data_IF_042756060190
#
_entry.id   IF_042756060190
#
_cell.length_a   1.000
_cell.length_b   1.000
_cell.length_c   1.000
_cell.angle_alpha   90.00
_cell.angle_beta   90.00
_cell.angle_gamma   90.00
#
_symmetry.space_group_name_H-M   'P 1'
#
loop_
_entity.id
_entity.type
_entity.pdbx_description
1 polymer ?
#
# COMPACT_ATOMS: atom_id res chain seq x y z
N UNK A 1 -2.26 13.41 -32.67
CA UNK A 1 -1.18 13.85 -34.26
C UNK A 1 -1.65 15.53 -34.57
N UNK A 2 -2.53 15.61 -35.45
CA UNK A 2 -3.33 16.86 -36.15
C UNK A 2 -3.80 18.05 -35.14
N UNK A 3 -4.41 17.65 -33.95
CA UNK A 3 -5.18 18.22 -32.85
C UNK A 3 -3.99 18.77 -32.05
N UNK A 4 -2.83 18.06 -31.39
CA UNK A 4 -2.15 18.56 -30.77
C UNK A 4 -1.17 19.74 -31.86
N UNK A 5 -1.09 19.40 -32.92
CA UNK A 5 0.02 20.77 -33.99
C UNK A 5 -0.81 21.83 -33.73
N UNK A 6 -2.35 21.55 -33.90
CA UNK A 6 -3.16 22.72 -33.75
C UNK A 6 -3.40 23.60 -32.49
N UNK A 7 -3.10 22.96 -31.32
CA UNK A 7 -3.05 23.35 -30.04
C UNK A 7 -1.51 24.45 -30.04
N UNK A 8 -0.77 23.81 -30.22
CA UNK A 8 0.92 24.66 -30.44
C UNK A 8 0.78 25.46 -31.35
N UNK A 9 0.02 25.90 -32.45
CA UNK A 9 -0.17 26.80 -33.73
C UNK A 9 -0.55 28.48 -33.03
N UNK A 10 -0.71 28.30 -31.72
CA UNK A 10 -2.01 29.38 -31.08
C UNK A 10 -0.76 30.48 -30.31
N UNK A 11 0.43 29.78 -29.78
CA UNK A 11 1.16 29.94 -28.86
C UNK A 11 2.87 30.26 -29.03
N UNK A 12 3.38 30.93 -29.87
CA UNK A 12 4.40 31.46 -30.25
C UNK A 12 4.98 31.89 -29.28
N UNK A 13 6.34 31.20 -28.37
CA UNK A 13 7.17 31.96 -28.00
C UNK A 13 7.48 31.71 -26.65
N UNK A 14 7.21 30.85 -25.74
CA UNK A 14 7.63 29.83 -25.00
C UNK A 14 7.54 28.65 -24.36
N UNK A 15 6.34 27.61 -24.87
CA UNK A 15 6.25 26.35 -25.03
C UNK A 15 7.59 25.20 -25.24
N UNK A 16 8.43 26.25 -26.46
CA UNK A 16 9.36 24.99 -27.10
C UNK A 16 10.65 24.77 -26.37
N UNK A 17 10.50 25.01 -24.69
CA UNK A 17 12.25 24.91 -24.77
C UNK A 17 12.06 23.68 -23.78
N UNK A 18 10.52 23.05 -23.03
CA UNK A 18 10.60 22.29 -22.02
C UNK A 18 9.76 21.37 -22.51
N UNK A 19 9.73 20.92 -23.96
CA UNK A 19 8.72 20.19 -24.74
C UNK A 19 10.05 19.82 -25.71
N UNK A 20 11.50 19.71 -25.28
CA UNK A 20 11.93 19.03 -26.08
C UNK A 20 12.89 17.95 -25.43
N UNK A 21 12.09 17.74 -23.71
CA UNK A 21 12.29 16.90 -23.18
C UNK A 21 11.93 15.58 -23.59
N UNK A 22 10.66 15.68 -24.88
CA UNK A 22 10.17 14.24 -25.10
C UNK A 22 11.07 13.95 -26.04
N UNK A 23 11.25 12.85 -25.64
CA UNK A 23 12.46 11.75 -26.67
C UNK A 23 11.90 11.95 -27.78
N UNK A 24 13.01 12.55 -29.06
CA UNK A 24 12.21 12.00 -30.56
C UNK A 24 12.03 10.83 -30.42
N UNK A 25 10.83 10.37 -30.61
CA UNK A 25 10.42 9.40 -31.13
C UNK A 25 11.41 8.76 -32.63
N UNK A 26 12.13 8.41 -32.48
CA UNK A 26 13.09 7.84 -33.49
C UNK A 26 11.60 6.67 -33.83
N UNK A 27 11.25 7.04 -35.01
CA UNK A 27 10.07 6.05 -35.83
C UNK A 27 10.50 4.91 -35.15
N UNK A 28 9.82 4.02 -34.59
CA UNK A 28 9.71 2.60 -34.19
C UNK A 28 9.57 2.10 -35.50
N UNK A 29 10.20 1.10 -36.04
CA UNK A 29 10.01 0.37 -37.65
C UNK A 29 8.89 0.01 -37.24
N UNK A 30 7.68 0.21 -38.43
CA UNK A 30 6.30 0.05 -38.42
C UNK A 30 6.28 -2.15 -38.35
N UNK A 31 7.02 -2.27 -38.80
CA UNK A 31 7.11 -3.76 -38.21
C UNK A 31 7.35 -4.34 -36.61
N UNK A 32 8.31 -3.48 -36.25
CA UNK A 32 8.32 -3.80 -34.58
C UNK A 32 6.98 -3.15 -33.72
N UNK A 33 6.56 -2.29 -34.16
CA UNK A 33 5.32 -2.11 -33.72
C UNK A 33 4.03 -3.05 -34.00
N UNK A 34 4.22 -3.41 -35.00
CA UNK A 34 2.82 -4.50 -35.52
C UNK A 34 2.63 -5.97 -34.44
N UNK A 35 3.95 -6.09 -34.06
CA UNK A 35 4.62 -7.13 -32.93
C UNK A 35 4.02 -6.82 -31.13
N UNK A 36 3.81 -5.77 -31.39
CA UNK A 36 3.19 -5.24 -30.07
C UNK A 36 1.77 -5.29 -29.81
N UNK A 37 0.45 -5.62 -30.94
CA UNK A 37 -0.46 -5.90 -30.81
C UNK A 37 -1.20 -6.44 -29.91
N UNK A 38 -1.70 -6.45 -28.53
CA UNK A 38 -1.79 -6.54 -27.62
C UNK A 38 -3.49 -6.62 -27.00
N UNK A 39 -3.41 -5.30 -28.27
CA UNK A 39 -5.21 -4.49 -27.81
C UNK A 39 -5.13 -3.70 -29.30
N UNK A 40 -6.78 -3.98 -29.64
CA UNK A 40 -6.80 -3.26 -30.82
C UNK A 40 -7.93 -2.15 -30.81
N UNK A 41 -8.88 -1.98 -29.87
CA UNK A 41 -9.89 -1.28 -29.58
C UNK A 41 -9.68 -0.77 -27.47
N UNK A 42 -10.66 -0.05 -27.41
CA UNK A 42 -11.00 0.94 -25.63
C UNK A 42 -11.20 -0.13 -24.98
N UNK A 43 -11.76 -1.49 -25.15
CA UNK A 43 -12.00 -2.23 -24.51
C UNK A 43 -10.53 -3.26 -23.93
N UNK A 44 -10.11 -3.66 -25.20
CA UNK A 44 -9.19 -4.69 -24.73
C UNK A 44 -7.85 -3.97 -23.92
N UNK A 45 -7.63 -2.29 -24.09
CA UNK A 45 -6.92 -1.45 -23.78
C UNK A 45 -7.32 -1.33 -21.86
N UNK A 46 -8.50 -1.59 -21.71
CA UNK A 46 -9.33 -1.00 -20.51
C UNK A 46 -9.00 -2.54 -19.48
N UNK A 47 -8.55 -3.34 -20.21
CA UNK A 47 -8.92 -4.87 -19.40
C UNK A 47 -7.44 -5.20 -19.19
N UNK A 48 -6.60 -4.92 -20.02
CA UNK A 48 -4.55 -4.82 -19.85
C UNK A 48 -4.40 -3.76 -18.72
N UNK A 49 -4.99 -2.43 -18.77
CA UNK A 49 -4.88 -1.31 -17.82
C UNK A 49 -5.50 -2.26 -16.50
N UNK A 50 -6.22 -3.03 -16.41
CA UNK A 50 -7.34 -3.45 -15.24
C UNK A 50 -6.45 -4.85 -14.92
N UNK A 51 -6.50 -5.31 -15.56
CA UNK A 51 -4.72 -6.36 -15.13
C UNK A 51 -3.80 -6.13 -15.08
N UNK A 52 -3.02 -5.24 -15.16
CA UNK A 52 -1.71 -4.57 -14.81
C UNK A 52 -1.91 -3.94 -13.13
N UNK A 53 -2.97 -3.69 -13.36
CA UNK A 53 -3.50 -2.84 -11.98
C UNK A 53 -3.76 -3.85 -10.70
N UNK A 54 -4.26 -5.04 -11.07
CA UNK A 54 -4.61 -5.87 -10.26
C UNK A 54 -2.82 -7.00 -10.33
N UNK A 55 -2.16 -6.88 -11.15
CA UNK A 55 -0.45 -8.04 -10.64
C UNK A 55 0.27 -6.41 -10.42
N UNK A 56 -0.08 -5.72 -9.74
CA UNK A 56 0.53 -4.46 -9.13
C UNK A 56 1.56 -4.26 -9.89
N UNK A 57 1.61 -4.23 -11.58
CA UNK A 57 2.00 -3.60 -12.43
C UNK A 57 1.92 -2.32 -12.70
N UNK A 58 1.41 -1.17 -11.98
CA UNK A 58 1.09 -0.09 -12.12
C UNK A 58 2.37 1.03 -12.57
N UNK A 59 3.27 0.81 -13.04
CA UNK A 59 4.74 1.38 -13.44
C UNK A 59 4.40 1.19 -15.11
N UNK A 60 3.55 0.16 -15.53
CA UNK A 60 3.56 0.28 -16.86
C UNK A 60 2.50 0.91 -17.22
N UNK A 61 1.55 1.46 -16.20
CA UNK A 61 0.18 1.90 -17.02
C UNK A 61 -0.05 3.46 -17.97
N UNK A 62 1.06 3.82 -17.79
CA UNK A 62 2.12 5.24 -18.78
C UNK A 62 2.28 4.58 -19.94
N UNK A 63 3.13 3.42 -20.32
CA UNK A 63 3.35 2.97 -21.47
C UNK A 63 2.12 2.24 -22.12
N UNK A 64 1.40 1.90 -21.46
CA UNK A 64 -0.13 1.14 -21.83
C UNK A 64 -1.06 2.58 -22.71
N UNK A 65 -0.94 3.10 -21.56
CA UNK A 65 -1.50 4.47 -22.04
C UNK A 65 -1.32 5.11 -24.09
N UNK A 66 0.34 5.62 -23.39
CA UNK A 66 0.89 5.75 -24.66
C UNK A 66 1.03 5.49 -26.12
N UNK A 67 0.93 3.46 -25.75
CA UNK A 67 0.62 2.50 -26.93
C UNK A 67 -0.56 3.08 -27.12
N UNK A 68 -1.99 2.74 -26.47
CA UNK A 68 -3.22 3.40 -26.87
C UNK A 68 -2.93 4.62 -27.73
N UNK A 69 -2.18 5.77 -27.65
CA UNK A 69 -2.47 6.92 -28.01
C UNK A 69 -1.94 6.33 -29.81
N UNK A 70 -0.51 5.93 -29.43
CA UNK A 70 0.37 5.51 -31.01
C UNK A 70 -0.70 4.59 -31.84
N UNK A 71 -1.63 3.74 -31.00
CA UNK A 71 -2.57 2.95 -32.22
C UNK A 71 -3.76 3.49 -32.48
N UNK A 72 -3.94 5.22 -32.31
CA UNK A 72 -4.97 5.93 -31.95
C UNK A 72 -6.42 5.94 -31.91
N UNK A 73 -5.97 4.63 -31.03
CA UNK A 73 -7.65 4.22 -29.93
C UNK A 73 -8.15 5.83 -28.79
N UNK A 74 -8.56 6.35 -28.79
CA UNK A 74 -9.09 7.23 -28.45
C UNK A 74 -9.41 7.18 -26.75
N UNK A 75 -8.76 7.03 -25.68
CA UNK A 75 -9.27 7.36 -24.30
C UNK A 75 -10.53 7.39 -24.02
N UNK A 76 -11.38 6.84 -23.39
CA UNK A 76 -12.23 7.04 -22.86
C UNK A 76 -12.99 7.68 -21.51
N UNK A 77 -13.58 7.73 -20.76
CA UNK A 77 -13.61 8.22 -19.50
C UNK A 77 -13.53 6.78 -18.43
N UNK A 78 -13.90 6.05 -18.71
CA UNK A 78 -14.03 4.81 -18.00
C UNK A 78 -11.85 4.05 -18.75
N UNK A 79 -11.39 4.56 -19.41
CA UNK A 79 -9.88 4.50 -19.58
C UNK A 79 -9.07 5.14 -18.36
N UNK A 80 -9.68 6.84 -18.23
CA UNK A 80 -8.87 7.52 -17.18
C UNK A 80 -9.36 6.70 -15.73
N UNK A 81 -10.52 5.94 -15.64
CA UNK A 81 -10.99 5.97 -14.20
C UNK A 81 -10.22 4.61 -14.06
N UNK A 82 -9.95 3.73 -14.70
CA UNK A 82 -8.70 2.31 -14.52
C UNK A 82 -7.92 2.74 -14.51
N UNK A 83 -7.03 4.27 -14.83
CA UNK A 83 -5.67 4.30 -14.94
C UNK A 83 -5.36 5.40 -13.62
N UNK A 84 -6.32 6.24 -13.52
CA UNK A 84 -6.28 6.70 -11.59
C UNK A 84 -6.55 5.81 -10.75
N UNK A 85 -7.69 5.10 -11.05
CA UNK A 85 -7.89 3.60 -9.74
C UNK A 85 -6.33 3.24 -9.18
N UNK A 86 -5.55 2.77 -11.02
CA UNK A 86 -4.42 2.14 -11.03
C UNK A 86 -3.09 2.76 -10.24
N UNK A 87 -3.34 3.97 -10.51
CA UNK A 87 -2.79 4.88 -9.72
C UNK A 87 -2.68 5.17 -8.55
N UNK A 88 -3.54 4.91 -8.18
CA UNK A 88 -4.29 4.93 -6.16
C UNK A 88 -3.50 3.77 -5.64
N UNK A 89 -4.02 2.44 -6.23
CA UNK A 89 -3.51 1.36 -5.79
C UNK A 89 -1.81 1.34 -5.68
N UNK A 90 -1.27 2.17 -7.15
CA UNK A 90 0.30 1.83 -6.58
C UNK A 90 0.91 2.86 -5.81
N UNK A 91 0.51 4.10 -5.32
CA UNK A 91 0.42 5.33 -4.66
C UNK A 91 1.38 6.02 -5.71
N UNK A 92 1.29 5.85 -6.81
CA UNK A 92 1.87 7.07 -8.25
C UNK A 92 1.07 8.16 -8.19
N UNK A 93 1.46 9.19 -7.45
CA UNK A 93 1.13 10.77 -7.84
C UNK A 93 1.06 10.82 -8.75
N UNK A 94 2.36 11.27 -9.35
CA UNK A 94 2.86 12.05 -10.10
C UNK A 94 1.97 11.50 -11.46
N UNK A 95 2.01 10.03 -11.53
CA UNK A 95 0.89 9.61 -12.79
C UNK A 95 -0.05 10.03 -12.70
N UNK A 96 -0.79 9.76 -11.56
CA UNK A 96 -1.97 10.66 -11.29
C UNK A 96 -2.79 11.69 -11.92
N UNK A 97 -1.65 12.99 -11.72
CA UNK A 97 -2.07 14.42 -12.07
C UNK A 97 -1.83 13.86 -13.75
N UNK A 98 -0.88 13.10 -14.24
CA UNK A 98 -0.14 13.28 -15.96
C UNK A 98 -1.54 12.52 -16.30
N UNK A 99 -2.53 11.56 -15.81
CA UNK A 99 -3.36 10.85 -16.54
C UNK A 99 -4.77 12.27 -16.09
N UNK A 100 -5.41 12.69 -15.05
CA UNK A 100 -5.92 14.21 -14.62
C UNK A 100 -5.68 15.04 -16.23
N UNK A 101 -4.49 15.46 -16.28
CA UNK A 101 -4.22 16.44 -17.38
C UNK A 101 -4.47 15.94 -18.41
N UNK A 102 -3.99 14.99 -18.82
CA UNK A 102 -4.54 14.15 -19.98
C UNK A 102 -6.18 14.34 -20.77
N UNK A 103 -6.70 14.05 -19.30
CA UNK A 103 -7.90 14.04 -19.45
C UNK A 103 -8.72 15.10 -20.03
N UNK A 104 -8.65 15.90 -18.86
CA UNK A 104 -8.58 17.63 -19.20
C UNK A 104 -7.97 17.86 -20.80
N UNK A 105 -7.20 17.70 -21.56
CA UNK A 105 -6.49 18.11 -22.42
C UNK A 105 -7.67 17.61 -23.75
N UNK A 106 -8.41 16.77 -23.67
CA UNK A 106 -9.52 16.16 -24.31
C UNK A 106 -10.68 16.70 -23.95
N UNK A 107 -10.95 17.53 -22.64
CA UNK A 107 -11.71 18.02 -22.67
C UNK A 107 -13.02 17.75 -21.63
N UNK A 108 -12.52 16.50 -20.93
CA UNK A 108 -13.10 15.29 -19.87
C UNK A 108 -13.25 16.30 -18.83
N UNK A 109 -14.49 16.51 -17.98
CA UNK A 109 -13.90 17.09 -16.84
C UNK A 109 -14.13 15.74 -15.68
N UNK A 110 -13.13 15.69 -15.04
CA UNK A 110 -13.09 14.54 -13.92
C UNK A 110 -14.61 14.35 -12.89
N UNK A 111 -14.76 13.18 -12.59
CA UNK A 111 -16.02 13.02 -11.81
C UNK A 111 -15.80 13.08 -10.31
N UNK A 112 -16.48 12.66 -9.44
CA UNK A 112 -16.44 13.32 -8.19
C UNK A 112 -15.57 11.64 -7.40
N UNK A 113 -15.57 10.12 -8.18
CA UNK A 113 -14.87 9.23 -8.14
C UNK A 113 -13.52 9.51 -8.41
N UNK A 114 -13.21 9.99 -9.19
CA UNK A 114 -12.03 10.23 -9.86
C UNK A 114 -11.38 10.89 -9.03
N UNK A 115 -11.67 12.47 -8.54
CA UNK A 115 -10.89 13.21 -7.27
C UNK A 115 -10.86 12.47 -5.95
N UNK A 116 -12.05 11.30 -5.75
CA UNK A 116 -11.34 10.61 -4.51
C UNK A 116 -10.49 9.48 -4.45
N UNK A 117 -10.02 9.46 -5.59
CA UNK A 117 -9.06 8.47 -5.86
C UNK A 117 -8.01 9.51 -6.21
N UNK A 118 -8.10 10.67 -6.34
CA UNK A 118 -6.43 11.31 -6.39
C UNK A 118 -6.19 11.69 -4.53
N UNK A 119 -7.12 11.78 -4.04
CA UNK A 119 -7.16 12.37 -2.76
C UNK A 119 -6.45 11.32 -1.80
N UNK A 120 -7.16 10.00 -2.22
CA UNK A 120 -6.71 8.52 -1.24
C UNK A 120 -5.13 8.48 -1.79
N UNK A 121 -4.87 8.45 -3.25
CA UNK A 121 -3.42 8.63 -3.28
C UNK A 121 -2.61 9.93 -2.86
N UNK A 122 -2.82 10.73 -2.75
CA UNK A 122 -2.03 12.10 -1.60
C UNK A 122 -1.74 11.10 -0.30
N UNK A 123 -3.04 10.69 0.19
CA UNK A 123 -2.79 9.95 1.59
C UNK A 123 -1.85 8.77 1.49
N UNK A 124 -1.92 8.45 0.86
CA UNK A 124 -0.97 6.73 0.50
C UNK A 124 0.51 7.44 0.88
N UNK A 125 0.75 8.94 -0.06
CA UNK A 125 2.39 9.43 -0.39
C UNK A 125 2.20 10.49 0.48
N UNK A 126 1.54 10.38 1.59
CA UNK A 126 1.81 11.28 2.64
C UNK A 126 1.49 13.00 2.69
N UNK A 127 1.20 13.47 1.75
CA UNK A 127 0.83 14.55 0.76
C UNK A 127 -0.79 14.75 1.08
N UNK A 128 -0.85 15.57 2.70
CA UNK A 128 -2.18 16.13 3.03
C UNK A 128 -2.60 17.71 1.91
N UNK A 129 -1.40 18.38 1.77
CA UNK A 129 -1.73 19.83 1.31
C UNK A 129 -1.98 19.63 -0.10
N UNK A 130 -1.37 18.62 -0.58
CA UNK A 130 -1.75 18.49 -1.89
C UNK A 130 -3.56 17.60 -1.58
N UNK A 131 -3.47 16.93 -1.18
CA UNK A 131 -4.99 16.39 -0.90
C UNK A 131 -6.12 17.51 -0.78
N UNK A 132 -5.74 18.63 0.02
CA UNK A 132 -6.76 19.72 0.61
C UNK A 132 -6.55 20.50 -1.16
N UNK A 133 -5.93 21.03 -1.73
CA UNK A 133 -5.60 21.92 -3.39
C UNK A 133 -6.72 20.71 -4.16
N UNK A 134 -6.55 19.33 -4.02
CA UNK A 134 -7.38 18.76 -5.19
C UNK A 134 -8.86 18.88 -4.57
N UNK A 135 -8.96 18.76 -3.13
CA UNK A 135 -10.71 19.15 -2.89
C UNK A 135 -10.93 20.55 -3.61
N UNK A 136 -9.77 21.84 -3.25
CA UNK A 136 -10.22 23.07 -3.65
C UNK A 136 -10.41 23.16 -5.43
N UNK A 137 -9.46 22.47 -5.85
CA UNK A 137 -9.79 22.09 -7.18
C UNK A 137 -11.23 21.68 -7.67
N UNK A 138 -11.44 20.75 -7.20
CA UNK A 138 -12.82 19.89 -7.41
C UNK A 138 -14.04 21.01 -7.33
N UNK A 139 -14.09 22.07 -6.25
CA UNK A 139 -14.81 23.10 -6.33
C UNK A 139 -14.76 24.12 -6.98
N UNK A 140 -14.03 24.20 -7.53
CA UNK A 140 -13.91 25.13 -8.62
C UNK A 140 -14.05 24.77 -9.74
N UNK A 141 -13.88 23.53 -10.21
CA UNK A 141 -14.58 22.60 -11.29
C UNK A 141 -16.45 22.59 -11.10
N UNK A 142 -16.62 22.79 -10.12
CA UNK A 142 -18.40 23.15 -9.97
C UNK A 142 -18.49 21.03 -9.30
N UNK A 143 -18.00 20.27 -9.20
CA UNK A 143 -17.80 19.31 -8.89
C UNK A 143 -18.27 19.26 -7.00
N UNK A 144 -19.41 18.88 -6.84
CA UNK A 144 -19.78 18.53 -5.36
C UNK A 144 -18.87 17.64 -4.70
N UNK A 145 -18.33 18.18 -3.17
CA UNK A 145 -17.78 16.65 -2.60
C UNK A 145 -18.91 16.00 -1.91
N UNK A 146 -18.76 14.20 -1.85
CA UNK A 146 -19.61 13.83 -1.08
C UNK A 146 -19.00 13.18 0.14
N UNK A 147 -19.32 12.57 0.66
CA UNK A 147 -19.12 11.85 2.23
C UNK A 147 -17.97 10.89 1.95
N UNK A 148 -17.79 10.61 0.73
CA UNK A 148 -16.60 9.75 0.58
C UNK A 148 -15.53 10.85 0.32
N UNK A 149 -15.89 11.84 -0.35
CA UNK A 149 -14.43 12.46 -0.66
C UNK A 149 -14.06 13.15 0.92
N UNK A 150 -14.73 13.73 1.91
CA UNK A 150 -14.24 13.92 2.99
C UNK A 150 -13.76 13.15 3.98
N UNK A 151 -14.28 11.56 3.78
CA UNK A 151 -13.63 10.85 4.62
C UNK A 151 -12.17 10.28 3.81
N UNK A 152 -12.11 10.53 2.47
CA UNK A 152 -10.81 10.40 1.82
C UNK A 152 -9.48 11.50 2.60
N UNK A 153 -9.97 12.39 2.11
CA UNK A 153 -9.34 13.64 2.94
C UNK A 153 -9.24 13.67 4.36
N UNK A 154 -9.83 13.43 5.45
CA UNK A 154 -9.57 12.90 6.41
C UNK A 154 -8.41 12.11 6.64
N UNK A 155 -8.81 10.49 5.97
CA UNK A 155 -7.54 9.58 6.50
C UNK A 155 -6.59 10.19 5.31
N UNK A 156 -6.32 10.97 4.38
CA UNK A 156 -5.15 11.24 3.53
C UNK A 156 -4.62 12.61 4.57
N UNK A 157 -4.91 13.60 5.79
CA UNK A 157 -4.34 14.26 6.62
C UNK A 157 -4.10 13.38 7.87
N UNK A 158 -4.68 12.20 7.85
CA UNK A 158 -4.45 11.63 9.46
C UNK A 158 -3.05 10.88 9.29
N UNK A 159 -2.88 10.50 7.59
CA UNK A 159 -1.30 9.77 7.47
C UNK A 159 -0.14 10.79 7.55
N UNK A 160 -0.40 12.16 7.58
CA UNK A 160 0.31 12.78 8.18
C UNK A 160 0.11 13.71 9.72
N UNK A 161 -0.61 13.14 10.52
CA UNK A 161 -0.59 13.52 11.68
C UNK A 161 -1.27 14.76 12.34
N UNK A 162 -1.93 15.76 10.71
CA UNK A 162 -2.08 17.13 11.27
C UNK A 162 -3.72 16.60 11.42
N UNK A 163 -3.56 16.71 13.10
CA UNK A 163 -5.05 16.43 13.98
C UNK A 163 -5.45 18.03 13.49
N UNK A 164 -4.88 18.86 13.49
CA UNK A 164 -5.91 20.38 13.27
C UNK A 164 -7.04 20.32 12.13
N UNK A 165 -6.53 19.68 10.98
CA UNK A 165 -6.83 19.17 9.79
C UNK A 165 -8.23 18.47 9.68
N UNK A 166 -7.52 17.22 10.61
CA UNK A 166 -8.75 16.72 10.82
C UNK A 166 -9.90 16.68 11.85
N UNK A 167 -9.91 17.56 12.59
CA UNK A 167 -10.80 18.17 13.33
C UNK A 167 -11.62 18.96 13.09
N UNK A 168 -11.17 19.90 12.17
CA UNK A 168 -11.86 20.85 11.32
C UNK A 168 -12.77 19.82 10.24
N UNK A 169 -11.90 18.91 9.72
CA UNK A 169 -12.75 18.23 8.41
C UNK A 169 -14.06 17.08 9.49
N UNK A 170 -13.67 16.46 10.75
CA UNK A 170 -14.75 16.32 11.43
C UNK A 170 -15.82 17.30 12.18
N UNK A 171 -15.63 18.34 12.16
CA UNK A 171 -16.41 19.48 12.23
C UNK A 171 -17.08 20.02 11.07
N UNK A 172 -17.04 20.11 10.03
CA UNK A 172 -17.58 20.06 9.09
C UNK A 172 -18.82 18.99 8.28
N UNK A 173 -17.99 17.60 8.74
CA UNK A 173 -18.69 16.73 8.62
C UNK A 173 -20.10 16.79 9.41
N UNK A 174 -20.10 17.21 10.32
CA UNK A 174 -21.14 16.90 11.53
C UNK A 174 -21.75 18.35 11.56
N UNK A 175 -21.72 19.67 10.83
CA UNK A 175 -22.37 20.94 10.66
C UNK A 175 -23.15 20.28 9.22
N UNK A 176 -22.40 19.38 8.39
CA UNK A 176 -23.25 19.38 7.18
C UNK A 176 -24.60 17.82 7.89
N UNK A 177 -24.96 17.36 8.68
CA UNK A 177 -25.96 16.87 9.40
C UNK A 177 -24.70 15.29 8.99
N UNK A 178 -24.01 14.82 8.24
CA UNK A 178 -23.14 13.46 8.41
C UNK A 178 -23.02 12.84 9.72
N UNK A 179 -23.00 11.86 9.87
CA UNK A 179 -22.62 10.80 11.32
C UNK A 179 -20.93 10.53 10.46
N UNK A 180 -20.48 10.69 12.40
CA UNK A 180 -19.19 9.74 11.72
C UNK A 180 -19.48 8.19 11.85
N UNK A 181 -18.56 7.59 10.57
CA UNK A 181 -18.78 6.08 9.99
C UNK A 181 -17.48 5.34 10.78
N UNK A 182 -17.40 3.89 10.93
CA UNK A 182 -16.22 3.38 11.37
C UNK A 182 -14.64 3.87 10.77
N UNK A 183 -14.54 4.32 9.12
CA UNK A 183 -13.65 4.87 8.41
C UNK A 183 -13.18 6.56 9.17
N UNK A 184 -14.12 7.09 9.44
CA UNK A 184 -13.96 8.37 10.37
C UNK A 184 -13.25 8.07 11.70
N UNK A 185 -13.57 7.25 12.20
CA UNK A 185 -13.02 6.40 13.49
C UNK A 185 -11.60 6.29 13.03
N UNK A 186 -11.02 5.31 12.37
CA UNK A 186 -10.02 4.69 11.79
C UNK A 186 -9.39 5.57 11.54
N UNK A 187 -9.50 7.07 10.40
CA UNK A 187 -8.73 8.13 10.47
C UNK A 187 -8.47 8.88 11.68
N UNK A 188 -9.20 9.01 12.45
CA UNK A 188 -8.81 9.46 13.40
C UNK A 188 -8.34 8.61 14.90
N UNK A 189 -7.92 7.30 14.96
CA UNK A 189 -6.99 6.92 15.57
C UNK A 189 -5.77 7.05 14.68
N UNK A 190 -5.82 6.71 13.24
CA UNK A 190 -4.80 7.04 12.70
C UNK A 190 -3.61 8.42 13.20
N UNK A 191 -4.78 9.41 12.59
CA UNK A 191 -4.39 10.57 13.24
C UNK A 191 -3.41 11.21 14.59
N UNK A 192 -3.85 10.46 15.28
CA UNK A 192 -3.10 10.70 16.91
C UNK A 192 -1.80 9.81 16.61
N UNK A 193 -2.01 8.60 16.15
CA UNK A 193 -0.52 7.52 16.14
C UNK A 193 0.58 8.27 15.20
N UNK A 194 0.32 8.85 13.88
CA UNK A 194 1.04 9.52 12.94
C UNK A 194 1.81 11.14 13.20
N UNK A 195 0.60 11.60 14.96
CA UNK A 195 0.85 12.74 15.01
C UNK A 195 2.53 13.08 15.81
N UNK A 196 2.95 13.96 15.52
CA UNK A 196 4.53 14.08 16.30
C UNK A 196 5.21 15.05 17.14
N UNK A 197 5.18 15.78 18.33
CA UNK A 197 5.76 14.31 19.00
C UNK A 197 4.69 13.51 19.67
N UNK A 198 4.48 12.27 19.58
CA UNK A 198 3.70 11.14 20.12
C UNK A 198 3.22 11.94 22.20
N UNK A 199 1.94 11.80 21.49
CA UNK A 199 2.20 12.50 23.24
C UNK A 199 1.53 11.40 24.49
N UNK A 200 1.01 11.88 26.07
CA UNK A 200 1.12 10.32 26.90
C UNK A 200 -0.09 10.31 26.68
N UNK A 201 -1.07 11.27 26.33
CA UNK A 201 -2.64 10.95 26.59
C UNK A 201 -2.76 10.46 24.76
N UNK A 202 -1.81 9.78 24.24
CA UNK A 202 -2.39 9.12 22.74
C UNK A 202 -3.12 7.83 23.18
N UNK A 203 -2.61 7.03 23.82
CA UNK A 203 -3.02 5.88 24.10
C UNK A 203 -4.15 5.82 24.76
N UNK A 204 -4.76 6.85 25.73
CA UNK A 204 -5.92 7.15 26.41
C UNK A 204 -7.19 7.69 25.19
N UNK A 205 -6.53 8.24 24.56
CA UNK A 205 -7.06 8.90 23.44
C UNK A 205 -8.17 7.96 22.27
N UNK A 206 -6.77 6.76 22.04
CA UNK A 206 -7.40 5.54 21.26
C UNK A 206 -8.41 4.64 21.60
N UNK A 207 -7.91 4.26 23.09
CA UNK A 207 -9.24 3.58 24.03
C UNK A 207 -10.55 4.38 23.88
N UNK A 208 -10.76 5.81 24.56
CA UNK A 208 -12.01 6.90 24.21
C UNK A 208 -12.50 6.86 22.64
N UNK A 209 -11.46 6.56 21.57
CA UNK A 209 -12.39 6.67 20.34
C UNK A 209 -13.00 5.10 19.59
N UNK A 210 -12.77 4.07 20.22
CA UNK A 210 -12.89 2.51 20.34
C UNK A 210 -14.17 3.00 21.16
N UNK A 211 -14.57 3.43 22.02
CA UNK A 211 -15.74 3.59 23.31
C UNK A 211 -16.49 3.88 22.22
N UNK A 212 -16.25 5.60 22.12
CA UNK A 212 -16.86 6.29 20.85
C UNK A 212 -17.62 6.09 19.47
N UNK A 213 -16.82 4.80 19.07
CA UNK A 213 -17.15 4.36 17.59
C UNK A 213 -18.41 3.48 18.07
N UNK A 214 -18.66 3.08 19.33
CA UNK A 214 -20.17 1.92 19.56
C UNK A 214 -20.99 2.66 19.28
N UNK A 215 -21.06 3.98 19.30
CA UNK A 215 -22.77 4.44 19.33
C UNK A 215 -22.98 5.29 17.44
N UNK A 216 -21.95 4.38 16.47
CA UNK A 216 -22.06 5.32 15.44
C UNK A 216 -23.63 3.93 14.59
N UNK A 217 -24.49 4.59 14.45
CA UNK A 217 -25.42 4.76 13.25
C UNK A 217 -25.30 4.23 11.76
N UNK A 218 -25.17 3.35 11.23
CA UNK A 218 -25.14 3.18 9.83
C UNK A 218 -25.99 3.63 8.87
N UNK A 219 -25.63 5.51 9.17
CA UNK A 219 -26.27 6.50 8.50
C UNK A 219 -25.54 6.13 6.85
N UNK A 220 -25.69 4.81 6.09
CA UNK A 220 -25.02 4.42 4.68
C UNK A 220 -26.06 5.23 4.07
N UNK A 221 -25.41 5.93 3.08
CA UNK A 221 -26.12 6.09 2.20
C UNK A 221 -25.48 5.24 1.08
N UNK A 222 -26.28 4.25 0.76
CA UNK A 222 -26.36 2.96 -0.04
C UNK A 222 -25.87 3.54 -1.18
N UNK A 223 -26.05 4.36 -1.79
CA UNK A 223 -25.58 4.88 -3.17
C UNK A 223 -24.25 5.57 -3.78
N UNK A 224 -23.37 5.82 -3.12
CA UNK A 224 -22.04 5.71 -3.17
C UNK A 224 -21.14 4.90 -3.42
N UNK A 225 -21.51 3.63 -2.88
CA UNK A 225 -20.54 2.41 -2.77
C UNK A 225 -20.90 1.85 -4.09
N UNK A 226 -21.85 1.56 -4.96
CA UNK A 226 -21.54 1.08 -5.81
C UNK A 226 -20.99 1.54 -7.12
N UNK A 227 -20.91 2.69 -7.15
CA UNK A 227 -19.65 2.91 -8.13
C UNK A 227 -18.41 2.65 -8.68
N UNK A 228 -17.53 2.70 -6.87
CA UNK A 228 -16.71 2.18 -5.99
C UNK A 228 -16.32 0.50 -6.46
N UNK A 229 -17.35 -0.16 -6.32
CA UNK A 229 -17.46 -1.68 -6.48
C UNK A 229 -17.38 -1.88 -8.05
N UNK A 230 -18.00 -1.54 -8.92
CA UNK A 230 -18.05 -1.33 -10.24
C UNK A 230 -16.22 -1.17 -10.45
N UNK A 231 -15.41 -0.25 -9.95
CA UNK A 231 -14.43 -0.23 -10.41
C UNK A 231 -13.43 -1.04 -9.40
N UNK A 232 -13.75 -2.24 -8.81
CA UNK A 232 -13.19 -3.06 -8.03
C UNK A 232 -12.18 -2.85 -7.27
N UNK A 233 -12.66 -1.26 -6.83
CA UNK A 233 -11.73 -0.59 -5.68
C UNK A 233 -12.28 -1.08 -4.33
N UNK A 234 -12.00 -1.12 -3.11
CA UNK A 234 -12.95 -1.83 -1.41
C UNK A 234 -12.63 -0.15 -1.05
N UNK A 235 -13.70 -0.07 -0.12
CA UNK A 235 -13.05 1.07 0.64
C UNK A 235 -12.34 0.93 1.96
N UNK A 236 -12.14 0.26 2.28
CA UNK A 236 -10.54 -0.07 2.66
C UNK A 236 -9.76 0.51 1.82
N UNK A 237 -9.33 0.17 0.73
CA UNK A 237 -8.54 0.31 -0.15
C UNK A 237 -8.52 2.16 -0.55
N UNK A 238 -9.88 2.78 -1.25
CA UNK A 238 -9.94 3.73 -1.20
C UNK A 238 -9.42 4.93 0.61
N UNK A 239 -10.07 4.96 1.41
CA UNK A 239 -9.57 5.43 2.49
C UNK A 239 -8.26 4.82 3.56
N UNK A 240 -7.36 4.06 2.67
CA UNK A 240 -5.93 3.95 3.21
C UNK A 240 -5.98 2.71 4.36
N UNK A 241 -6.96 2.34 4.61
CA UNK A 241 -7.08 1.51 5.85
C UNK A 241 -5.91 0.14 6.28
N UNK A 242 -5.40 0.05 6.75
CA UNK A 242 -4.49 -1.03 6.71
C UNK A 242 -4.59 -2.07 6.83
N UNK A 243 -5.97 -2.63 6.85
CA UNK A 243 -6.31 -3.77 6.81
C UNK A 243 -7.38 -3.95 4.60
N UNK A 244 -6.55 -3.16 3.93
CA UNK A 244 -6.88 -2.62 2.76
C UNK A 244 -6.50 -4.62 2.06
N UNK A 245 -5.54 -4.64 2.27
CA UNK A 245 -4.52 -5.99 1.60
C UNK A 245 -5.27 -7.12 1.71
N UNK A 246 -6.13 -7.34 2.57
CA UNK A 246 -6.38 -8.79 2.99
C UNK A 246 -8.47 -8.98 2.98
N UNK A 247 -8.87 -7.58 2.66
CA UNK A 247 -10.49 -7.27 1.96
C UNK A 247 -10.95 -8.66 1.48
N UNK A 248 -10.40 -8.63 0.52
CA UNK A 248 -10.66 -9.94 -0.96
C UNK A 248 -10.38 -11.42 0.01
N UNK A 249 -9.98 -11.43 0.88
CA UNK A 249 -9.71 -13.08 1.50
C UNK A 249 -10.88 -13.38 2.53
N UNK A 250 -11.66 -14.41 2.09
CA UNK A 250 -12.48 -14.86 2.79
C UNK A 250 -12.13 -15.27 4.12
N UNK A 251 -13.02 -15.04 5.30
CA UNK A 251 -12.79 -15.27 6.49
C UNK A 251 -11.05 -14.91 7.47
N UNK A 252 -10.62 -14.12 6.75
CA UNK A 252 -9.37 -13.40 7.03
C UNK A 252 -9.72 -11.90 7.94
N UNK A 253 -10.50 -11.27 7.62
CA UNK A 253 -11.23 -10.34 8.07
C UNK A 253 -12.36 -10.15 8.60
N UNK A 254 -13.48 -9.99 9.68
CA UNK A 254 -14.38 -9.45 9.97
C UNK A 254 -15.15 -7.70 10.11
N UNK A 255 -15.32 -7.31 8.57
CA UNK A 255 -15.17 -5.81 8.33
C UNK A 255 -16.32 -5.24 9.37
N UNK A 256 -16.65 -6.02 10.53
CA UNK A 256 -17.41 -4.92 11.79
C UNK A 256 -16.43 -4.36 12.78
N UNK A 257 -15.48 -5.17 12.32
CA UNK A 257 -13.90 -5.22 13.18
C UNK A 257 -13.66 -3.71 12.81
N UNK A 258 -13.74 -2.99 11.64
CA UNK A 258 -12.45 -1.99 10.97
C UNK A 258 -11.92 -1.20 12.58
N UNK A 259 -12.43 -0.54 13.19
CA UNK A 259 -12.06 0.07 13.85
C UNK A 259 -10.79 -0.41 15.66
N UNK A 260 -11.38 -1.31 15.61
CA UNK A 260 -10.35 -2.71 16.41
C UNK A 260 -8.93 -2.72 15.86
N UNK A 261 -9.10 -3.24 14.45
CA UNK A 261 -7.97 -3.25 13.63
C UNK A 261 -6.91 -2.71 13.31
N UNK A 262 -8.08 -1.26 13.05
CA UNK A 262 -6.91 0.35 13.54
C UNK A 262 -6.03 0.40 14.69
N UNK A 263 -7.03 0.34 15.85
CA UNK A 263 -6.59 0.56 17.11
C UNK A 263 -5.79 -0.90 17.61
N UNK A 264 -5.86 -1.77 17.26
CA UNK A 264 -4.72 -2.77 17.44
C UNK A 264 -3.33 -2.60 16.41
N UNK A 265 -3.50 -1.78 15.58
CA UNK A 265 -2.20 -2.05 14.55
C UNK A 265 -1.68 -0.71 15.26
N UNK A 266 -2.69 0.45 15.46
CA UNK A 266 -1.94 1.53 16.38
C UNK A 266 -0.87 1.61 17.63
N UNK A 267 -1.62 -0.16 18.91
CA UNK A 267 -0.78 -0.34 19.45
C UNK A 267 0.33 -1.38 19.55
N UNK A 268 0.48 -1.41 18.28
CA UNK A 268 1.46 -2.39 17.83
C UNK A 268 2.25 -1.46 17.28
N UNK A 269 1.83 -0.64 16.60
CA UNK A 269 2.81 1.00 16.31
C UNK A 269 3.71 1.35 17.55
N UNK A 270 2.73 1.69 17.94
CA UNK A 270 3.37 2.49 19.68
C UNK A 270 3.82 1.34 20.31
N UNK A 271 3.54 0.09 20.48
CA UNK A 271 4.44 -0.51 21.56
C UNK A 271 3.94 -0.92 22.36
N UNK A 272 2.31 -0.33 22.79
CA UNK A 272 1.36 -0.57 24.13
C UNK A 272 0.62 -1.73 24.20
N UNK A 273 1.56 -2.58 25.17
CA UNK A 273 0.73 -4.12 25.81
C UNK A 273 -0.50 -3.60 26.30
N UNK A 274 -0.45 -2.44 27.44
CA UNK A 274 -1.77 -2.09 28.44
C UNK A 274 -3.12 -1.77 27.43
N UNK A 275 -2.87 -0.89 26.62
CA UNK A 275 -3.79 -0.49 25.96
C UNK A 275 -4.23 -1.37 24.57
N UNK A 276 -3.25 -2.33 24.13
CA UNK A 276 -4.02 -3.43 23.52
C UNK A 276 -4.89 -4.52 24.29
N UNK A 277 -4.02 -4.74 25.56
CA UNK A 277 -5.18 -5.56 26.35
C UNK A 277 -6.49 -4.76 26.48
N UNK A 278 -6.41 -3.59 26.99
CA UNK A 278 -8.01 -2.93 27.32
C UNK A 278 -8.58 -2.86 25.82
N UNK A 279 -8.68 -2.99 24.80
CA UNK A 279 -8.82 -3.05 23.71
C UNK A 279 -9.67 -4.44 23.31
N UNK A 280 -8.98 -5.16 23.48
CA UNK A 280 -8.89 -7.15 23.42
C UNK A 280 -10.29 -7.22 24.42
N UNK A 281 -9.91 -6.64 25.74
CA UNK A 281 -11.20 -6.69 26.63
C UNK A 281 -12.39 -6.19 25.83
N UNK A 282 -12.23 -4.60 25.72
CA UNK A 282 -13.20 -3.94 25.00
C UNK A 282 -13.83 -4.95 23.90
N UNK A 283 -13.59 -5.35 23.34
CA UNK A 283 -13.88 -6.11 21.43
C UNK A 283 -14.56 -7.39 22.69
N UNK A 284 -14.11 -8.44 23.50
CA UNK A 284 -14.55 -9.23 24.25
C UNK A 284 -16.20 -9.33 24.98
N UNK A 285 -16.08 -7.99 25.57
CA UNK A 285 -16.66 -7.56 26.19
C UNK A 285 -17.87 -7.16 25.44
N UNK A 286 -18.09 -6.41 23.93
CA UNK A 286 -18.99 -6.28 23.06
C UNK A 286 -19.63 -7.57 22.59
N UNK A 287 -19.09 -8.71 23.18
CA UNK A 287 -19.61 -10.34 22.20
C UNK A 287 -18.66 -10.44 21.18
N UNK A 288 -18.03 -9.94 20.61
CA UNK A 288 -16.86 -10.16 19.50
C UNK A 288 -15.92 -10.86 19.76
N UNK A 289 -15.74 -11.87 18.47
CA UNK A 289 -14.51 -12.44 18.97
C UNK A 289 -12.99 -12.14 17.81
N UNK A 290 -11.87 -12.16 18.19
CA UNK A 290 -11.13 -11.90 17.48
C UNK A 290 -11.26 -12.24 16.27
N UNK A 291 -10.65 -11.49 15.31
CA UNK A 291 -10.45 -12.62 13.57
C UNK A 291 -8.75 -13.06 13.39
N UNK A 292 -8.37 -13.15 12.07
CA UNK A 292 -6.92 -13.33 12.18
C UNK A 292 -6.11 -12.14 12.62
N UNK A 293 -6.78 -10.63 12.04
CA UNK A 293 -5.74 -9.56 11.70
C UNK A 293 -5.64 -9.70 13.36
N UNK A 294 -6.37 -8.93 14.11
CA UNK A 294 -6.45 -9.06 15.51
C UNK A 294 -5.51 -9.88 15.89
N UNK A 295 -5.57 -11.21 15.78
CA UNK A 295 -4.68 -11.70 16.39
C UNK A 295 -2.53 -11.51 15.78
N UNK A 296 -2.68 -11.35 14.28
CA UNK A 296 -1.50 -10.78 13.82
C UNK A 296 -1.36 -9.25 14.44
N UNK A 297 -1.87 -8.46 14.75
CA UNK A 297 -1.53 -7.19 15.78
C UNK A 297 -1.24 -7.37 17.09
N UNK A 298 -1.89 -8.17 17.64
CA UNK A 298 -1.61 -8.99 18.69
C UNK A 298 -0.13 -9.49 19.07
N UNK A 299 0.18 -10.50 18.36
CA UNK A 299 1.78 -10.84 18.39
C UNK A 299 2.73 -9.65 17.78
N UNK A 300 2.33 -8.84 17.07
CA UNK A 300 2.91 -7.90 16.73
C UNK A 300 3.77 -6.84 17.97
N UNK A 301 2.92 -6.62 18.65
CA UNK A 301 2.75 -5.54 19.76
C UNK A 301 3.43 -6.44 20.64
N UNK A 302 3.57 -7.83 21.20
CA UNK A 302 4.26 -8.31 22.39
C UNK A 302 5.69 -9.09 21.47
N UNK A 303 6.03 -8.81 20.00
CA UNK A 303 7.02 -8.90 19.09
C UNK A 303 8.01 -7.46 19.90
N UNK A 304 7.29 -6.65 19.43
CA UNK A 304 7.93 -4.87 19.03
C UNK A 304 8.33 -4.41 20.46
N UNK A 305 7.37 -5.14 21.74
CA UNK A 305 7.93 -5.16 22.76
C UNK A 305 9.21 -5.77 23.59
N UNK A 306 9.97 -7.16 22.81
CA UNK A 306 10.29 -8.27 23.11
C UNK A 306 9.99 -9.17 23.88
N UNK A 307 8.47 -9.26 23.79
CA UNK A 307 7.54 -10.26 24.95
C UNK A 307 7.36 -11.50 23.98
N UNK A 308 8.72 -12.11 23.70
CA UNK A 308 8.60 -13.53 23.08
C UNK A 308 7.45 -14.21 23.83
N UNK A 309 7.57 -14.41 24.85
CA UNK A 309 6.75 -16.21 25.52
C UNK A 309 5.03 -15.72 25.35
N UNK A 310 4.62 -14.12 25.37
CA UNK A 310 3.37 -13.95 24.88
C UNK A 310 3.33 -14.32 23.77
N UNK A 311 3.74 -13.82 22.45
CA UNK A 311 3.53 -13.90 21.37
C UNK A 311 3.76 -15.26 20.92
N UNK A 312 4.54 -15.74 21.46
CA UNK A 312 4.37 -17.82 21.08
C UNK A 312 3.38 -17.89 21.21
N UNK A 313 2.80 -18.03 22.68
CA UNK A 313 2.02 -18.95 23.34
C UNK A 313 0.74 -17.86 22.47
N UNK A 314 -0.12 -16.87 22.06
CA UNK A 314 -0.66 -16.26 21.13
C UNK A 314 -0.77 -17.11 20.32
N UNK A 315 0.01 -16.85 19.46
CA UNK A 315 0.12 -17.82 18.36
C UNK A 315 0.18 -19.48 18.15
N UNK A 316 0.35 -20.15 18.95
CA UNK A 316 0.03 -21.32 20.08
C UNK A 316 -1.15 -21.37 19.94
N UNK A 317 -2.00 -20.53 20.88
CA UNK A 317 -3.08 -20.97 21.66
C UNK A 317 -4.57 -20.72 19.77
N UNK A 318 -3.81 -19.82 18.88
CA UNK A 318 -4.60 -20.21 17.60
C UNK A 318 -4.37 -20.76 17.18
N UNK A 319 -3.48 -21.65 16.55
CA UNK A 319 -2.97 -22.67 15.70
C UNK A 319 -3.45 -23.78 16.76
N UNK A 320 -4.00 -24.18 17.58
CA UNK A 320 -4.54 -25.29 18.25
C UNK A 320 -6.18 -24.79 18.18
N UNK A 321 -6.50 -23.75 18.10
CA UNK A 321 -8.23 -23.34 17.81
C UNK A 321 -8.71 -23.21 16.58
N UNK A 322 -8.03 -22.81 15.65
CA UNK A 322 -7.86 -22.24 14.49
C UNK A 322 -7.06 -22.51 13.33
N UNK A 323 -7.29 -23.26 11.76
CA UNK A 323 -5.98 -23.38 10.99
C UNK A 323 -5.24 -22.12 11.04
N UNK A 324 -3.76 -22.45 10.75
CA UNK A 324 -2.76 -21.03 10.57
C UNK A 324 -2.70 -20.49 8.88
N UNK A 325 -2.53 -19.29 9.19
CA UNK A 325 -2.51 -18.83 7.81
C UNK A 325 -0.71 -18.36 7.57
N UNK A 326 -0.35 -18.41 5.78
CA UNK A 326 1.29 -17.92 5.54
C UNK A 326 1.18 -16.46 6.24
N UNK A 327 0.19 -16.17 6.52
CA UNK A 327 0.87 -14.37 7.05
C UNK A 327 1.11 -14.52 8.63
N UNK A 328 0.34 -15.28 9.39
CA UNK A 328 0.23 -15.95 10.80
C UNK A 328 2.02 -15.75 10.77
N UNK A 329 2.27 -16.90 10.10
CA UNK A 329 3.82 -17.24 10.37
C UNK A 329 4.99 -16.12 10.58
N UNK A 330 4.60 -15.87 8.88
CA UNK A 330 5.42 -14.08 8.74
C UNK A 330 5.26 -13.46 9.35
N UNK A 331 4.03 -12.79 10.28
CA UNK A 331 4.13 -12.00 10.85
C UNK A 331 4.93 -12.39 12.54
N UNK A 332 4.79 -13.76 12.90
CA UNK A 332 6.28 -14.34 14.13
C UNK A 332 7.44 -13.90 13.58
N UNK A 333 7.68 -14.27 12.45
CA UNK A 333 8.93 -14.06 11.85
C UNK A 333 9.84 -12.64 11.47
N UNK A 334 8.82 -12.24 11.06
CA UNK A 334 9.03 -10.75 10.79
C UNK A 334 9.03 -10.24 12.13
N UNK A 335 8.39 -10.15 13.02
CA UNK A 335 8.21 -9.40 14.20
C UNK A 335 9.46 -10.36 15.45
N UNK A 336 10.13 -11.29 15.17
CA UNK A 336 10.98 -12.09 16.19
C UNK A 336 12.23 -11.14 15.51
N UNK A 337 12.65 -11.05 14.53
CA UNK A 337 13.47 -10.29 14.00
C UNK A 337 13.69 -8.78 14.20
N UNK A 338 13.04 -8.35 14.57
CA UNK A 338 12.97 -6.36 15.01
C UNK A 338 14.16 -6.95 16.46
N UNK A 339 15.46 -5.85 16.12
CA UNK A 339 16.38 -5.71 17.30
C UNK A 339 17.52 -7.59 17.03
N UNK A 340 17.31 -7.82 15.85
CA UNK A 340 18.05 -9.24 15.58
C UNK A 340 18.93 -9.61 16.84
N UNK A 341 17.99 -9.81 17.68
CA UNK A 341 18.66 -10.64 19.22
C UNK A 341 18.56 -12.39 18.96
N UNK A 342 19.91 -12.52 19.23
CA UNK A 342 19.58 -14.11 19.09
C UNK A 342 18.66 -15.27 18.93
N UNK A 343 17.89 -14.73 20.22
CA UNK A 343 16.79 -15.39 20.83
C UNK A 343 15.68 -15.34 19.54
N UNK A 344 15.15 -14.23 19.17
CA UNK A 344 14.39 -13.72 17.82
C UNK A 344 14.85 -14.32 16.45
N UNK A 345 16.36 -14.51 16.59
CA UNK A 345 16.47 -15.15 14.84
C UNK A 345 16.14 -16.52 14.97
N UNK A 346 16.43 -17.41 16.00
CA UNK A 346 16.20 -18.49 16.41
C UNK A 346 14.82 -18.76 16.53
N UNK A 347 14.03 -18.07 16.81
CA UNK A 347 12.26 -18.17 16.82
C UNK A 347 12.29 -17.61 15.28
N UNK A 348 12.99 -16.99 14.63
CA UNK A 348 12.02 -16.53 12.76
C UNK A 348 12.83 -18.08 12.50
N UNK A 349 14.02 -18.49 12.91
CA UNK A 349 14.25 -19.74 12.04
C UNK A 349 13.23 -21.19 11.93
N UNK A 350 13.28 -20.93 13.10
CA UNK A 350 12.16 -22.36 13.61
C UNK A 350 10.98 -22.47 12.97
N UNK A 351 10.56 -20.97 13.39
CA UNK A 351 9.33 -20.77 12.80
C UNK A 351 8.95 -20.82 11.42
N UNK A 352 10.01 -20.59 10.42
CA UNK A 352 10.17 -20.42 9.12
C UNK A 352 10.42 -22.33 8.88
N UNK A 353 11.26 -22.93 9.64
CA UNK A 353 10.91 -24.70 9.33
C UNK A 353 9.60 -25.12 9.47
N UNK A 354 8.83 -24.34 10.74
CA UNK A 354 7.23 -25.21 10.96
C UNK A 354 6.80 -25.00 9.71
N UNK A 355 6.42 -23.43 9.55
CA UNK A 355 5.60 -22.78 8.16
C UNK A 355 6.31 -23.95 7.17
N UNK A 356 7.10 -24.48 6.68
CA UNK A 356 7.86 -24.75 5.53
C UNK A 356 7.28 -26.50 5.30
N UNK A 357 7.12 -27.11 6.77
CA UNK A 357 7.10 -28.91 7.29
C UNK A 357 5.41 -28.41 7.22
N UNK A 358 4.69 -27.73 7.19
CA UNK A 358 3.23 -27.52 6.97
C UNK A 358 2.58 -26.95 5.63
N UNK A 359 3.69 -26.96 4.88
CA UNK A 359 3.29 -27.07 3.26
C UNK A 359 2.78 -25.26 3.35
N UNK A 360 3.10 -24.55 3.72
CA UNK A 360 2.76 -22.85 4.01
C UNK A 360 4.29 -22.06 3.16
N UNK A 361 3.89 -21.48 2.05
CA UNK A 361 4.77 -20.87 1.19
C UNK A 361 4.66 -19.37 1.56
N UNK A 362 6.28 -18.91 1.01
CA UNK A 362 6.39 -17.54 0.73
C UNK A 362 5.76 -17.01 -0.69
N UNK A 363 5.18 -15.77 -0.53
CA UNK A 363 5.07 -15.06 -1.68
C UNK A 363 6.10 -14.54 -2.35
N UNK A 364 6.37 -13.70 -2.99
CA UNK A 364 7.17 -12.81 -3.72
C UNK A 364 7.49 -11.93 -2.66
N UNK A 365 6.23 -11.35 -2.66
CA UNK A 365 6.43 -10.00 -1.14
C UNK A 365 7.28 -10.41 -0.13
N UNK A 366 6.48 -11.33 0.38
CA UNK A 366 6.94 -12.30 1.61
C UNK A 366 8.24 -12.06 2.14
N UNK A 367 9.05 -12.67 0.99
CA UNK A 367 10.19 -13.07 0.97
C UNK A 367 11.37 -12.66 0.88
N UNK A 368 11.24 -11.20 0.12
CA UNK A 368 11.65 -10.18 -0.34
C UNK A 368 11.84 -9.34 1.04
N UNK A 369 10.91 -9.24 1.87
CA UNK A 369 10.46 -8.18 2.89
C UNK A 369 11.08 -8.94 4.20
N UNK A 370 10.89 -10.29 4.20
CA UNK A 370 11.94 -10.92 5.45
C UNK A 370 13.30 -11.10 5.18
N UNK A 371 13.89 -11.38 3.51
CA UNK A 371 15.04 -11.08 3.32
C UNK A 371 15.32 -10.14 3.55
N UNK A 372 14.86 -8.54 3.05
CA UNK A 372 15.35 -7.46 3.69
C UNK A 372 15.77 -7.36 5.19
N UNK A 373 14.75 -7.74 5.84
CA UNK A 373 14.71 -7.66 7.03
C UNK A 373 15.99 -8.01 8.18
N UNK A 374 16.11 -9.38 7.75
CA UNK A 374 17.08 -10.48 7.90
C UNK A 374 17.96 -10.28 7.78
N UNK A 375 18.48 -9.83 6.60
CA UNK A 375 19.88 -8.94 6.31
C UNK A 375 20.07 -7.31 6.99
N UNK A 376 19.93 -6.85 8.01
CA UNK A 376 19.89 -5.77 8.70
C UNK A 376 20.68 -6.68 9.92
N UNK A 377 20.74 -8.14 9.86
CA UNK A 377 21.55 -8.83 11.32
C UNK A 377 23.08 -8.13 11.00
N UNK A 378 24.06 -7.55 12.01
CA UNK A 378 25.01 -7.14 12.33
C UNK A 378 25.94 -8.48 12.82
N UNK A 379 25.60 -8.98 13.69
CA UNK A 379 25.74 -9.44 14.57
C UNK A 379 25.82 -11.35 14.10
N UNK A 380 26.57 -12.19 14.33
CA UNK A 380 25.95 -13.49 13.84
C UNK A 380 26.20 -14.74 13.50
N UNK A 381 25.62 -15.76 12.41
CA UNK A 381 25.76 -16.25 11.09
C UNK A 381 25.28 -16.22 10.07
N UNK A 382 24.82 -14.89 10.54
CA UNK A 382 23.88 -14.82 8.97
C UNK A 382 22.68 -16.35 8.73
N UNK A 383 22.79 -16.99 9.50
CA UNK A 383 22.10 -18.35 8.80
C UNK A 383 20.50 -18.10 8.89
N UNK A 384 19.55 -17.26 9.45
CA UNK A 384 18.13 -16.66 8.98
C UNK A 384 17.99 -16.22 7.34
N UNK A 385 18.92 -15.73 7.44
CA UNK A 385 18.79 -14.75 6.04
C UNK A 385 19.24 -15.60 5.27
N UNK A 386 20.14 -16.43 5.45
CA UNK A 386 20.95 -17.82 3.92
C UNK A 386 19.55 -18.53 4.03
N UNK A 387 19.13 -18.83 5.01
CA UNK A 387 17.88 -19.81 4.94
C UNK A 387 16.64 -19.61 4.30
N UNK A 388 16.20 -17.86 4.38
CA UNK A 388 15.02 -17.15 3.58
C UNK A 388 15.56 -17.38 2.12
N UNK A 389 16.90 -17.18 1.79
CA UNK A 389 17.58 -17.16 0.54
C UNK A 389 17.45 -18.14 0.21
N UNK A 390 17.74 -19.36 0.38
CA UNK A 390 17.61 -20.84 0.13
C UNK A 390 16.16 -21.24 -0.53
N UNK A 391 15.11 -21.03 0.57
CA UNK A 391 14.23 -20.73 0.82
C UNK A 391 13.46 -20.40 -0.95
N UNK A 392 13.55 -19.03 -1.13
CA UNK A 392 13.41 -17.97 -1.99
C UNK A 392 14.00 -19.13 -3.41
N UNK A 393 15.47 -19.24 -3.42
CA UNK A 393 15.49 -19.70 -4.62
C UNK A 393 14.94 -21.38 -4.64
N UNK A 394 15.13 -22.32 -3.82
CA UNK A 394 14.04 -23.69 -4.21
C UNK A 394 12.80 -23.40 -4.87
N UNK A 395 12.18 -22.20 -4.96
CA UNK A 395 11.04 -22.27 -5.27
C UNK A 395 10.87 -21.23 -6.57
N UNK A 396 12.27 -20.57 -6.89
CA UNK A 396 12.00 -20.02 -7.98
C UNK A 396 11.27 -18.46 -7.61
N UNK A 397 11.10 -17.99 -6.60
CA UNK A 397 10.90 -16.94 -5.99
C UNK A 397 11.45 -15.29 -6.66
N UNK A 398 10.95 -14.69 -7.02
CA UNK A 398 11.47 -13.03 -7.53
C UNK A 398 11.83 -12.65 -6.94
N UNK A 399 13.26 -12.48 -6.76
CA UNK A 399 13.75 -11.35 -5.81
C UNK A 399 13.65 -10.06 -5.98
N UNK A 400 13.62 -9.17 -5.09
CA UNK A 400 13.72 -7.55 -5.80
C UNK A 400 15.53 -7.18 -5.70
N UNK A 401 15.64 -5.80 -6.24
CA UNK A 401 16.63 -5.37 -6.21
C UNK A 401 17.24 -4.90 -4.97
N UNK A 402 16.30 -4.49 -4.09
CA UNK A 402 16.85 -3.83 -2.43
C UNK A 402 16.84 -5.37 -1.59
N UNK A 403 15.83 -6.24 -1.88
CA UNK A 403 16.27 -7.64 -0.91
C UNK A 403 17.78 -8.19 -1.43
N UNK A 404 17.98 -8.15 -2.60
CA UNK A 404 19.40 -8.92 -3.37
C UNK A 404 20.49 -7.82 -2.92
N UNK A 405 20.61 -6.59 -2.96
CA UNK A 405 21.06 -5.91 -2.72
C UNK A 405 21.74 -5.78 -0.55
N UNK A 406 20.90 -5.46 -0.17
CA UNK A 406 21.30 -5.92 1.50
C UNK A 406 21.72 -7.16 1.05
N UNK A 407 20.92 -8.43 1.21
CA UNK A 407 21.89 -9.39 1.07
C UNK A 407 23.32 -9.49 0.92
N UNK A 408 23.29 -9.25 -0.39
CA UNK A 408 24.95 -9.42 -1.02
C UNK A 408 26.08 -8.43 -0.40
N UNK A 409 25.63 -7.13 0.14
CA UNK A 409 26.22 -5.91 1.39
C UNK A 409 26.14 -6.77 2.92
N UNK A 410 25.34 -7.70 3.10
CA UNK A 410 25.77 -8.09 4.50
C UNK A 410 26.53 -9.63 4.17
N UNK A 411 26.71 -10.38 3.12
CA UNK A 411 27.54 -11.56 3.41
C UNK A 411 29.29 -10.80 3.03
N UNK A 412 28.66 -9.58 2.18
CA UNK A 412 30.68 -9.03 2.14
C UNK A 412 31.19 -8.47 3.32
N UNK A 413 29.91 -7.68 4.27
CA UNK A 413 30.17 -7.27 5.36
C UNK A 413 30.94 -8.62 6.60
N UNK A 414 30.95 -9.53 5.80
CA UNK A 414 31.57 -10.52 6.96
C UNK A 414 32.44 -11.46 6.26
N UNK A 415 33.11 -10.59 5.30
CA UNK A 415 34.68 -11.40 4.99
C UNK A 415 34.26 -12.65 4.19
N UNK A 416 32.76 -12.89 4.10
CA UNK A 416 33.30 -14.38 2.87
C UNK A 416 34.08 -14.33 1.66
N UNK A 417 35.15 -15.03 1.71
CA UNK A 417 36.03 -15.60 0.77
C UNK A 417 34.99 -15.25 -0.96
N UNK A 418 35.85 -14.58 -1.40
CA UNK A 418 34.89 -13.96 -3.05
C UNK A 418 34.47 -15.28 -3.72
N UNK A 419 35.55 -16.54 -3.27
CA UNK A 419 34.82 -17.61 -4.34
C UNK A 419 33.78 -18.40 -3.67
N UNK A 420 33.46 -18.13 -2.62
CA UNK A 420 32.30 -18.87 -2.05
C UNK A 420 31.28 -18.55 -3.06
N UNK A 421 30.57 -20.23 -3.07
CA UNK A 421 29.55 -20.49 -4.14
C UNK A 421 28.18 -19.72 -3.86
N UNK A 422 27.80 -19.60 -2.51
CA UNK A 422 27.14 -18.22 -2.19
C UNK A 422 26.53 -16.80 -2.71
N UNK A 423 28.15 -16.46 -2.29
CA UNK A 423 28.42 -15.54 -2.97
C UNK A 423 28.42 -14.67 -4.38
N UNK A 424 29.45 -15.82 -4.91
CA UNK A 424 28.90 -15.79 -6.51
C UNK A 424 27.82 -15.66 -7.15
N UNK A 425 26.79 -16.79 -6.40
CA UNK A 425 25.61 -16.52 -6.96
C UNK A 425 24.54 -15.09 -6.74
N UNK A 426 24.55 -14.78 -5.59
CA UNK A 426 23.66 -13.64 -5.24
C UNK A 426 24.69 -12.20 -6.13
N UNK A 427 26.10 -12.33 -6.14
CA UNK A 427 26.67 -11.09 -6.79
C UNK A 427 25.63 -11.63 -8.24
N UNK A 428 26.12 -12.58 -9.13
CA UNK A 428 25.41 -12.78 -10.72
C UNK A 428 24.21 -12.21 -10.59
N UNK A 429 23.19 -12.31 -9.50
CA UNK A 429 21.82 -12.33 -9.70
C UNK A 429 21.21 -10.78 -9.21
N UNK A 430 22.37 -10.49 -8.46
CA UNK A 430 22.55 -8.60 -8.14
C UNK A 430 22.89 -7.86 -9.48
N UNK A 431 23.88 -8.06 -9.82
CA UNK A 431 24.53 -7.93 -11.26
C UNK A 431 23.49 -7.75 -12.29
N UNK A 432 22.88 -8.57 -12.54
CA UNK A 432 21.61 -8.84 -13.51
C UNK A 432 20.46 -7.62 -12.96
N UNK A 433 19.74 -8.03 -12.16
CA UNK A 433 18.74 -7.01 -11.61
C UNK A 433 19.34 -5.82 -11.91
N UNK A 434 20.45 -5.64 -11.35
CA UNK A 434 20.89 -4.05 -11.52
C UNK A 434 21.16 -3.69 -12.87
N UNK A 435 21.57 -4.30 -14.00
CA UNK A 435 21.74 -3.87 -15.65
C UNK A 435 20.22 -3.86 -16.41
N UNK A 436 19.44 -5.05 -15.55
CA UNK A 436 18.04 -4.46 -15.91
C UNK A 436 17.04 -3.46 -15.35
N UNK A 437 17.52 -2.67 -14.24
CA UNK A 437 17.13 -1.73 -13.89
C UNK A 437 17.53 -0.26 -14.28
N UNK A 438 18.60 -0.48 -14.99
CA UNK A 438 18.76 1.01 -15.66
C UNK A 438 19.75 1.72 -15.12
N UNK A 439 20.65 2.46 -15.13
CA UNK A 439 21.20 3.75 -14.92
C UNK A 439 20.06 5.23 -14.89
N UNK A 440 19.53 4.85 -13.75
CA UNK A 440 18.67 6.09 -13.35
C UNK A 440 17.18 5.62 -12.36
N UNK A 441 16.71 4.22 -12.44
CA UNK A 441 15.82 4.26 -11.86
C UNK A 441 15.75 3.58 -10.28
N UNK A 442 16.72 4.23 -9.37
CA UNK A 442 16.61 4.07 -7.82
C UNK A 442 15.15 4.63 -7.45
N UNK A 443 14.81 3.76 -6.54
CA UNK A 443 13.59 4.52 -5.86
C UNK A 443 13.47 5.50 -5.23
N UNK A 444 11.93 6.11 -5.43
CA UNK A 444 12.16 7.36 -5.13
C UNK A 444 12.56 7.51 -3.64
N UNK A 445 13.15 8.45 -3.40
CA UNK A 445 14.19 8.77 -1.98
C UNK A 445 12.49 8.87 -1.32
N UNK A 446 12.98 8.17 0.28
CA UNK A 446 11.61 8.25 1.03
C UNK A 446 11.57 9.41 2.22
#
# INVERSE_FOLDING_TARGET
MKLLFQALSGHRGSITRNVIGIRSFSAVPSEEYAKRNYANNVSEYNTVINSLSAQRRQFLLRDVYEDMQLDGVQPTRDTFHSLIAGTMKGARLQDSFYFRDEMKAMGLVPDVALYNFMISTCGKCKNSEQAIRILEEMKHNKVKPNGQTYICLLNACAATGRLDRVNAIVSDLTAAGLGLNKFCYAGLIAAHVNQKPITEGTTTRIIELVEQSKGWSSVEANTDSAENVMMGVSEEELYNIPTAEFVHRRGFLFRQLTVYHVALHACAELGSIETMETILEILKRDGRTPDVYCVMQTIRCYLRCGDFDRALKNFEDYCASKPPCAELYVTLVEGAMIGHTQRGMEIAQDTLQKMNARNFFLNARMGNDLLLAASGEKTGGYSTANYIWDLMQARNINISLPAVEAYYNGLKDREIPADDPRLLVVSRTYDNLRTRSGPGRGPPPA
#
